data_IF_998848241594
#
_entry.id   IF_998848241594
#
_cell.length_a   1.000
_cell.length_b   1.000
_cell.length_c   1.000
_cell.angle_alpha   90.00
_cell.angle_beta   90.00
_cell.angle_gamma   90.00
#
_symmetry.space_group_name_H-M   'P 1'
#
loop_
_entity.id
_entity.type
_entity.pdbx_description
1 polymer ?
2 non-polymer ?
3 non-polymer ?
4 non-polymer ?
5 water ?
#
# COMPACT_ATOMS: atom_id res chain seq x y z
N UNK A 4 16.06 12.98 -9.60
CA UNK A 4 15.24 13.93 -10.36
C UNK A 4 15.32 15.33 -9.70
N UNK A 5 14.41 16.24 -10.11
CA UNK A 5 14.29 17.58 -9.52
C UNK A 5 14.12 17.50 -7.99
N UNK A 6 13.48 16.42 -7.48
CA UNK A 6 13.21 16.20 -6.06
C UNK A 6 14.49 16.00 -5.25
N UNK A 7 14.69 16.86 -4.24
CA UNK A 7 15.87 16.89 -3.37
C UNK A 7 15.41 16.72 -1.96
N UNK A 8 15.96 15.75 -1.21
CA UNK A 8 15.63 15.54 0.20
C UNK A 8 16.42 16.53 1.07
N UNK A 9 15.70 17.29 1.91
CA UNK A 9 16.25 18.29 2.82
C UNK A 9 16.31 17.74 4.22
N UNK A 10 15.34 16.83 4.53
CA UNK A 10 15.23 16.14 5.82
C UNK A 10 14.55 14.82 5.60
N UNK A 11 15.16 13.69 6.05
CA UNK A 11 14.53 12.38 5.96
C UNK A 11 14.95 11.58 7.17
N UNK A 12 14.04 11.47 8.18
CA UNK A 12 14.33 10.87 9.48
C UNK A 12 13.09 10.42 10.22
N UNK A 13 13.28 9.47 11.16
CA UNK A 13 12.25 8.90 12.04
C UNK A 13 12.26 9.66 13.39
N UNK A 14 11.10 10.27 13.73
CA UNK A 14 10.84 11.05 14.93
C UNK A 14 9.81 10.40 15.80
N UNK A 15 9.73 10.83 17.09
CA UNK A 15 8.68 10.39 18.00
C UNK A 15 7.63 11.51 17.95
N UNK A 16 6.39 11.16 17.55
CA UNK A 16 5.34 12.15 17.47
C UNK A 16 4.15 11.75 18.32
N UNK A 17 3.35 12.73 18.77
CA UNK A 17 2.14 12.44 19.56
C UNK A 17 1.01 12.33 18.59
N UNK A 18 0.27 11.22 18.61
CA UNK A 18 -0.80 11.01 17.65
C UNK A 18 -2.16 11.05 18.30
N UNK A 19 -2.91 12.12 18.00
CA UNK A 19 -4.29 12.30 18.48
C UNK A 19 -5.21 12.03 17.32
N UNK A 20 -6.28 11.32 17.58
CA UNK A 20 -7.28 10.97 16.56
C UNK A 20 -8.57 10.62 17.28
N UNK A 21 -9.77 10.89 16.68
CA UNK A 21 -11.03 10.47 17.34
C UNK A 21 -11.10 8.95 17.46
N UNK A 22 -11.89 8.43 18.37
CA UNK A 22 -12.00 6.99 18.60
C UNK A 22 -12.61 6.26 17.37
N UNK A 23 -13.40 7.01 16.54
CA UNK A 23 -14.14 6.58 15.33
C UNK A 23 -15.00 7.73 14.74
N UNK A 24 -15.70 7.46 13.64
CA UNK A 24 -16.62 8.42 13.01
C UNK A 24 -17.87 8.61 13.83
N UNK A 25 -18.04 7.81 14.88
CA UNK A 25 -19.26 7.89 15.66
C UNK A 25 -18.92 8.18 17.13
N UNK A 26 -17.65 8.49 17.42
CA UNK A 26 -17.10 8.80 18.73
C UNK A 26 -16.01 9.93 18.55
N UNK A 27 -16.41 11.21 18.69
CA UNK A 27 -15.50 12.31 18.41
C UNK A 27 -14.28 12.50 19.35
N UNK A 28 -14.40 12.09 20.65
CA UNK A 28 -13.36 12.23 21.68
C UNK A 28 -12.02 11.62 21.27
N UNK A 29 -10.94 12.10 21.87
CA UNK A 29 -9.62 11.69 21.43
C UNK A 29 -9.01 10.51 22.17
N UNK A 30 -8.12 9.85 21.42
CA UNK A 30 -7.20 8.81 21.83
C UNK A 30 -5.87 9.35 21.40
N UNK A 31 -4.90 9.27 22.28
CA UNK A 31 -3.57 9.79 22.06
C UNK A 31 -2.51 8.81 22.50
N UNK A 32 -1.50 8.62 21.64
CA UNK A 32 -0.34 7.77 21.90
C UNK A 32 0.86 8.24 21.13
N UNK A 33 2.05 8.11 21.71
CA UNK A 33 3.30 8.47 21.01
C UNK A 33 3.65 7.35 20.06
N UNK A 34 4.05 7.69 18.83
CA UNK A 34 4.40 6.71 17.80
C UNK A 34 5.61 7.21 17.01
N UNK A 35 6.32 6.29 16.33
CA UNK A 35 7.45 6.64 15.47
C UNK A 35 6.91 6.94 14.08
N UNK A 36 7.16 8.18 13.62
CA UNK A 36 6.70 8.71 12.35
C UNK A 36 7.91 9.11 11.51
N UNK A 37 7.97 8.66 10.25
CA UNK A 37 9.07 9.03 9.37
C UNK A 37 8.68 10.31 8.63
N UNK A 38 9.45 11.39 8.79
CA UNK A 38 9.18 12.67 8.15
C UNK A 38 10.23 12.94 7.09
N UNK A 39 9.76 13.31 5.89
CA UNK A 39 10.58 13.60 4.73
C UNK A 39 10.17 14.97 4.16
N UNK A 40 11.08 15.93 4.22
CA UNK A 40 10.95 17.29 3.68
C UNK A 40 11.85 17.38 2.46
N UNK A 41 11.26 17.65 1.31
CA UNK A 41 12.00 17.70 0.07
C UNK A 41 11.67 18.94 -0.77
N UNK A 42 12.63 19.36 -1.57
CA UNK A 42 12.58 20.51 -2.47
C UNK A 42 12.40 20.00 -3.88
N UNK A 43 11.50 20.60 -4.65
CA UNK A 43 11.25 20.18 -6.03
C UNK A 43 10.81 21.35 -6.89
N UNK A 44 10.53 21.08 -8.19
CA UNK A 44 10.12 22.11 -9.15
C UNK A 44 8.83 21.72 -9.89
N UNK A 45 7.83 22.64 -9.96
CA UNK A 45 6.60 22.38 -10.73
C UNK A 45 6.05 23.64 -11.43
N UNK A 46 5.86 23.53 -12.78
CA UNK A 46 5.31 24.53 -13.71
C UNK A 46 4.52 23.86 -14.86
N UNK A 50 7.60 27.52 -10.11
CA UNK A 50 8.97 27.54 -9.61
C UNK A 50 9.12 26.50 -8.46
N UNK A 51 10.06 26.74 -7.48
CA UNK A 51 10.34 25.86 -6.33
C UNK A 51 9.11 25.54 -5.47
N UNK A 52 9.07 24.27 -4.99
CA UNK A 52 8.04 23.69 -4.13
C UNK A 52 8.66 22.95 -2.98
N UNK A 53 8.01 22.98 -1.83
CA UNK A 53 8.44 22.27 -0.63
C UNK A 53 7.40 21.21 -0.26
N UNK A 54 7.83 19.95 -0.09
CA UNK A 54 6.91 18.85 0.19
C UNK A 54 7.17 18.16 1.51
N UNK A 55 6.12 18.02 2.32
CA UNK A 55 6.15 17.32 3.61
C UNK A 55 5.50 15.98 3.44
N UNK A 56 6.18 14.88 3.78
CA UNK A 56 5.57 13.55 3.70
C UNK A 56 5.75 12.81 5.02
N UNK A 57 4.65 12.34 5.66
CA UNK A 57 4.79 11.52 6.86
C UNK A 57 4.28 10.09 6.52
N UNK A 58 4.93 9.07 7.12
CA UNK A 58 4.54 7.66 7.02
C UNK A 58 4.83 6.95 8.38
N UNK A 59 4.26 5.74 8.59
CA UNK A 59 4.43 4.90 9.80
C UNK A 59 4.78 3.46 9.41
N UNK A 60 5.82 2.89 10.03
CA UNK A 60 6.26 1.51 9.75
C UNK A 60 5.25 0.48 10.24
N UNK A 61 4.51 0.80 11.33
CA UNK A 61 3.50 -0.08 11.93
C UNK A 61 2.10 0.04 11.25
N UNK A 62 1.93 1.04 10.33
CA UNK A 62 0.68 1.31 9.60
C UNK A 62 0.99 1.63 8.14
N UNK A 63 0.74 0.64 7.27
CA UNK A 63 1.03 0.71 5.84
C UNK A 63 0.19 1.74 5.11
N UNK A 64 -1.09 1.88 5.44
CA UNK A 64 -1.98 2.81 4.74
C UNK A 64 -1.73 4.26 5.17
N UNK A 65 -1.02 4.45 6.33
CA UNK A 65 -0.69 5.76 6.88
C UNK A 65 0.34 6.46 6.02
N UNK A 66 -0.12 7.47 5.27
CA UNK A 66 0.68 8.26 4.34
C UNK A 66 -0.02 9.60 4.10
N UNK A 67 0.55 10.69 4.65
CA UNK A 67 0.04 12.06 4.52
C UNK A 67 1.09 13.00 3.94
N UNK A 68 0.67 13.95 3.12
CA UNK A 68 1.50 14.94 2.43
C UNK A 68 0.84 16.30 2.29
N UNK A 69 1.68 17.28 1.93
CA UNK A 69 1.33 18.65 1.56
C UNK A 69 2.50 19.27 0.82
N UNK A 70 2.18 19.97 -0.26
CA UNK A 70 3.11 20.65 -1.13
C UNK A 70 2.84 22.13 -1.02
N UNK A 71 3.80 22.85 -0.49
CA UNK A 71 3.71 24.27 -0.39
C UNK A 71 4.39 24.89 -1.58
N UNK A 72 3.84 25.97 -2.09
CA UNK A 72 4.41 26.81 -3.12
C UNK A 72 4.56 28.17 -2.48
N UNK A 73 5.24 29.11 -3.14
CA UNK A 73 5.45 30.46 -2.61
C UNK A 73 4.12 31.08 -2.09
N UNK A 74 3.03 31.12 -2.91
CA UNK A 74 1.71 31.66 -2.58
C UNK A 74 1.11 30.99 -1.31
N UNK A 75 1.00 29.64 -1.30
CA UNK A 75 0.48 28.81 -0.21
C UNK A 75 1.28 29.05 1.07
N UNK A 76 2.61 29.26 0.94
CA UNK A 76 3.51 29.50 2.07
C UNK A 76 3.22 30.85 2.74
N UNK A 77 2.95 31.91 1.94
CA UNK A 77 2.66 33.26 2.42
C UNK A 77 1.48 33.27 3.40
N UNK A 78 0.47 32.39 3.18
CA UNK A 78 -0.72 32.20 4.01
C UNK A 78 -0.30 31.54 5.32
N UNK A 79 0.53 30.46 5.23
CA UNK A 79 1.01 29.70 6.39
C UNK A 79 1.85 30.59 7.29
N UNK A 80 2.76 31.38 6.68
CA UNK A 80 3.61 32.31 7.40
C UNK A 80 2.74 33.37 8.06
N UNK A 81 1.74 33.95 7.35
CA UNK A 81 0.83 34.96 7.95
C UNK A 81 0.11 34.40 9.18
N UNK A 82 -0.45 33.17 9.04
CA UNK A 82 -1.18 32.41 10.05
C UNK A 82 -0.35 32.14 11.30
N UNK A 83 0.93 31.71 11.13
CA UNK A 83 1.81 31.33 12.22
C UNK A 83 2.86 32.39 12.50
N UNK A 84 2.64 33.60 11.98
CA UNK A 84 3.48 34.78 12.19
C UNK A 84 4.98 34.46 12.02
N UNK A 85 5.33 33.94 10.83
CA UNK A 85 6.70 33.62 10.45
C UNK A 85 7.22 34.75 9.58
N UNK A 86 8.27 35.46 10.02
CA UNK A 86 8.85 36.56 9.26
C UNK A 86 9.83 36.01 8.20
N UNK A 87 10.31 34.76 8.43
CA UNK A 87 11.24 33.96 7.61
C UNK A 87 10.60 33.69 6.20
N UNK A 88 11.42 33.83 5.11
CA UNK A 88 10.95 33.64 3.73
C UNK A 88 10.83 32.16 3.34
N UNK A 89 10.34 31.87 2.13
CA UNK A 89 10.15 30.49 1.68
C UNK A 89 11.47 29.68 1.59
N UNK A 90 12.58 30.30 1.12
CA UNK A 90 13.86 29.58 0.99
C UNK A 90 14.45 29.14 2.33
N UNK A 91 14.23 29.92 3.41
CA UNK A 91 14.74 29.75 4.75
C UNK A 91 13.83 28.93 5.64
N UNK A 92 12.55 28.89 5.32
CA UNK A 92 11.56 28.17 6.12
C UNK A 92 11.99 26.73 6.37
N UNK A 93 12.41 25.91 5.36
CA UNK A 93 12.80 24.53 5.68
C UNK A 93 14.03 24.47 6.55
N UNK A 94 14.96 25.45 6.40
CA UNK A 94 16.20 25.56 7.17
C UNK A 94 15.92 25.77 8.62
N UNK A 95 14.92 26.57 8.93
CA UNK A 95 14.48 26.88 10.31
C UNK A 95 13.81 25.64 10.94
N UNK A 96 12.94 24.93 10.14
CA UNK A 96 12.24 23.70 10.55
C UNK A 96 13.26 22.64 10.92
N UNK A 97 14.31 22.49 10.11
CA UNK A 97 15.35 21.49 10.30
C UNK A 97 16.18 21.80 11.54
N UNK A 98 16.33 23.08 11.90
CA UNK A 98 17.08 23.43 13.10
C UNK A 98 16.24 23.15 14.33
N UNK A 99 14.93 23.37 14.23
CA UNK A 99 14.03 23.07 15.32
C UNK A 99 14.01 21.55 15.52
N UNK A 100 13.88 20.75 14.45
CA UNK A 100 13.89 19.28 14.53
C UNK A 100 15.22 18.73 15.15
N UNK A 101 16.35 19.51 15.15
CA UNK A 101 17.63 19.10 15.77
C UNK A 101 17.57 19.15 17.29
N UNK A 102 16.81 20.11 17.82
CA UNK A 102 16.66 20.39 19.24
C UNK A 102 15.82 19.31 19.93
N UNK A 103 16.33 18.83 21.10
CA UNK A 103 15.70 17.80 21.94
C UNK A 103 14.37 18.28 22.52
N UNK A 104 14.23 19.60 22.75
CA UNK A 104 13.03 20.26 23.30
C UNK A 104 11.90 20.45 22.28
N UNK A 105 12.09 19.98 21.04
CA UNK A 105 11.10 20.12 19.97
C UNK A 105 10.12 18.95 20.02
N UNK A 106 8.83 19.28 19.93
CA UNK A 106 7.71 18.33 19.94
C UNK A 106 6.97 18.33 18.59
N UNK A 107 6.64 17.14 18.06
CA UNK A 107 5.83 17.00 16.83
C UNK A 107 4.45 16.42 17.22
N UNK A 108 3.38 17.10 16.83
CA UNK A 108 2.04 16.62 17.18
C UNK A 108 1.23 16.47 15.91
N UNK A 109 0.63 15.29 15.70
CA UNK A 109 -0.16 14.94 14.53
C UNK A 109 -1.58 14.61 14.97
N UNK A 110 -2.53 15.46 14.59
CA UNK A 110 -3.92 15.28 14.93
C UNK A 110 -4.69 14.92 13.65
N UNK A 111 -5.21 13.71 13.60
CA UNK A 111 -5.97 13.12 12.51
C UNK A 111 -7.47 13.40 12.63
N UNK A 112 -8.18 13.47 11.50
CA UNK A 112 -9.63 13.63 11.57
C UNK A 112 -10.23 12.22 11.62
N UNK A 113 -11.51 12.13 12.04
CA UNK A 113 -12.26 10.88 12.23
C UNK A 113 -12.26 9.96 11.00
N UNK A 114 -12.26 10.55 9.79
CA UNK A 114 -12.30 9.88 8.49
C UNK A 114 -10.89 9.55 7.96
N UNK A 115 -9.81 10.04 8.63
CA UNK A 115 -8.39 9.85 8.29
C UNK A 115 -8.08 10.43 6.87
N UNK A 116 -8.85 11.46 6.45
CA UNK A 116 -8.71 12.16 5.17
C UNK A 116 -7.61 13.19 5.21
N UNK A 117 -7.44 13.83 6.38
CA UNK A 117 -6.47 14.88 6.61
C UNK A 117 -5.84 14.73 7.97
N UNK A 118 -4.84 15.54 8.22
CA UNK A 118 -4.25 15.62 9.52
C UNK A 118 -3.43 16.88 9.64
N UNK A 119 -3.38 17.42 10.87
CA UNK A 119 -2.60 18.62 11.19
C UNK A 119 -1.28 18.20 11.78
N UNK A 120 -0.18 18.60 11.16
CA UNK A 120 1.16 18.30 11.64
C UNK A 120 1.71 19.57 12.28
N UNK A 121 2.02 19.55 13.58
CA UNK A 121 2.45 20.70 14.36
C UNK A 121 3.85 20.50 14.93
N UNK A 122 4.68 21.55 14.87
CA UNK A 122 6.03 21.54 15.44
C UNK A 122 5.99 22.48 16.66
N UNK A 123 6.23 21.95 17.84
CA UNK A 123 6.15 22.78 19.03
C UNK A 123 7.48 22.74 19.73
N UNK A 124 8.08 23.92 19.99
CA UNK A 124 9.36 24.10 20.68
C UNK A 124 9.10 24.37 22.19
N UNK A 125 9.67 23.50 23.07
CA UNK A 125 9.54 23.60 24.53
C UNK A 125 10.69 24.43 25.18
N UNK A 126 11.61 24.99 24.36
CA UNK A 126 12.71 25.86 24.78
C UNK A 126 12.13 27.13 25.36
N UNK A 127 12.55 27.58 26.56
CA UNK A 127 11.91 28.76 27.15
C UNK A 127 12.27 30.02 26.37
N UNK A 128 11.27 30.85 26.13
CA UNK A 128 11.44 32.09 25.38
C UNK A 128 10.88 32.03 23.98
N UNK A 129 10.62 30.79 23.50
CA UNK A 129 10.07 30.53 22.18
C UNK A 129 8.63 30.97 22.09
N UNK A 130 8.09 31.11 20.86
CA UNK A 130 6.67 31.42 20.62
C UNK A 130 5.83 30.16 20.89
N UNK A 131 6.51 29.01 21.02
CA UNK A 131 5.91 27.71 21.26
C UNK A 131 5.59 27.01 19.97
N UNK A 132 4.34 27.16 19.45
CA UNK A 132 3.93 26.58 18.17
C UNK A 132 4.68 27.28 17.10
N UNK A 133 5.54 26.57 16.40
CA UNK A 133 6.34 27.21 15.38
C UNK A 133 5.46 27.38 14.18
N UNK A 134 4.70 26.32 13.85
CA UNK A 134 3.75 26.26 12.75
C UNK A 134 3.03 24.95 12.83
N UNK A 135 2.00 24.87 12.01
CA UNK A 135 1.15 23.73 11.74
C UNK A 135 0.82 23.76 10.26
N UNK A 136 0.90 22.62 9.60
CA UNK A 136 0.58 22.45 8.19
C UNK A 136 -0.52 21.37 8.08
N UNK A 137 -1.56 21.59 7.24
CA UNK A 137 -2.61 20.58 7.03
C UNK A 137 -2.16 19.64 5.91
N UNK A 138 -1.92 18.35 6.25
CA UNK A 138 -1.51 17.27 5.35
C UNK A 138 -2.72 16.48 4.86
N UNK A 139 -2.70 16.01 3.60
CA UNK A 139 -3.83 15.23 3.08
C UNK A 139 -3.44 13.75 2.92
N UNK A 140 -4.41 12.83 3.06
CA UNK A 140 -4.16 11.39 2.88
C UNK A 140 -3.72 11.11 1.41
N UNK A 141 -2.58 10.46 1.22
CA UNK A 141 -2.07 10.16 -0.13
C UNK A 141 -2.78 8.92 -0.67
N UNK A 142 -3.39 9.04 -1.85
CA UNK A 142 -4.08 7.91 -2.48
C UNK A 142 -3.46 7.65 -3.87
N UNK A 143 -4.16 6.89 -4.72
CA UNK A 143 -3.73 6.60 -6.07
C UNK A 143 -2.33 6.10 -6.21
N UNK A 144 -1.65 6.57 -7.25
CA UNK A 144 -0.32 6.17 -7.68
C UNK A 144 0.75 6.34 -6.62
N UNK A 145 0.71 7.40 -5.82
CA UNK A 145 1.74 7.59 -4.79
C UNK A 145 1.58 6.58 -3.68
N UNK A 146 0.31 6.24 -3.31
CA UNK A 146 0.06 5.24 -2.28
C UNK A 146 0.41 3.88 -2.84
N UNK A 147 0.13 3.63 -4.12
CA UNK A 147 0.44 2.37 -4.77
C UNK A 147 1.97 2.18 -4.71
N UNK A 148 2.79 3.21 -5.06
CA UNK A 148 4.25 3.13 -4.99
C UNK A 148 4.72 2.77 -3.59
N UNK A 149 4.14 3.40 -2.55
CA UNK A 149 4.42 3.20 -1.14
C UNK A 149 4.15 1.76 -0.72
N UNK A 150 2.92 1.27 -1.00
CA UNK A 150 2.44 -0.06 -0.65
C UNK A 150 3.22 -1.16 -1.36
N UNK A 151 3.69 -0.91 -2.60
CA UNK A 151 4.52 -1.86 -3.37
C UNK A 151 5.91 -1.95 -2.77
N UNK A 152 6.49 -0.80 -2.33
CA UNK A 152 7.82 -0.73 -1.70
C UNK A 152 7.84 -1.59 -0.43
N UNK A 153 6.74 -1.58 0.35
CA UNK A 153 6.55 -2.38 1.56
C UNK A 153 6.50 -3.88 1.17
N UNK A 154 5.66 -4.25 0.16
CA UNK A 154 5.49 -5.61 -0.37
C UNK A 154 6.84 -6.17 -0.83
N UNK A 155 7.59 -5.38 -1.62
CA UNK A 155 8.92 -5.74 -2.14
C UNK A 155 9.99 -5.76 -1.03
N UNK A 156 9.78 -4.98 0.07
CA UNK A 156 10.71 -5.01 1.21
C UNK A 156 10.45 -6.27 2.02
N UNK A 157 9.16 -6.59 2.26
CA UNK A 157 8.71 -7.81 2.96
C UNK A 157 9.00 -9.09 2.14
N UNK A 158 9.34 -8.92 0.83
CA UNK A 158 9.66 -10.00 -0.09
C UNK A 158 11.11 -10.46 0.11
N UNK A 159 12.04 -9.50 0.34
CA UNK A 159 13.47 -9.74 0.60
C UNK A 159 13.59 -10.47 1.97
N UNK A 160 12.50 -10.43 2.77
CA UNK A 160 12.35 -11.12 4.05
C UNK A 160 12.27 -12.63 3.80
N UNK A 161 11.71 -13.08 2.66
CA UNK A 161 11.63 -14.50 2.28
C UNK A 161 12.96 -14.98 1.63
N UNK A 162 13.74 -14.06 1.00
CA UNK A 162 15.01 -14.37 0.35
C UNK A 162 16.09 -14.73 1.39
N UNK A 163 16.06 -14.05 2.56
CA UNK A 163 16.99 -14.30 3.67
C UNK A 163 16.51 -15.53 4.45
N UNK A 164 15.19 -15.74 4.53
CA UNK A 164 14.56 -16.91 5.16
C UNK A 164 14.71 -18.15 4.27
N UNK A 166 16.27 -21.39 5.15
CA UNK A 166 15.87 -22.71 4.67
C UNK A 166 14.97 -23.43 5.70
N UNK A 167 14.34 -22.65 6.62
CA UNK A 167 13.45 -23.06 7.72
C UNK A 167 14.17 -24.06 8.66
N UNK A 168 14.93 -23.50 9.63
CA UNK A 168 15.75 -24.18 10.66
C UNK A 168 16.80 -25.15 10.06
N UNK A 169 17.08 -25.02 8.73
CA UNK A 169 18.01 -25.83 7.94
C UNK A 169 17.70 -27.33 8.11
N UNK A 170 16.43 -27.69 7.77
CA UNK A 170 15.84 -29.05 7.87
C UNK A 170 15.81 -29.53 9.35
N UNK A 171 15.65 -28.57 10.29
CA UNK A 171 15.59 -28.71 11.76
C UNK A 171 16.87 -29.32 12.35
N UNK A 172 17.24 -30.56 11.96
CA UNK A 172 18.44 -31.24 12.45
C UNK A 172 19.68 -30.79 11.68
N UNK B 5 -22.61 -8.61 0.32
CA UNK B 5 -22.87 -7.96 -0.96
C UNK B 5 -21.85 -8.40 -2.05
N UNK B 6 -21.17 -9.56 -1.81
CA UNK B 6 -20.19 -10.25 -2.64
C UNK B 6 -20.03 -11.68 -2.10
N UNK B 7 -20.37 -12.70 -2.93
CA UNK B 7 -20.30 -14.12 -2.55
C UNK B 7 -19.36 -14.85 -3.52
N UNK B 8 -18.28 -15.48 -3.01
CA UNK B 8 -17.30 -16.22 -3.80
C UNK B 8 -17.90 -17.53 -4.31
N UNK B 9 -17.85 -17.74 -5.64
CA UNK B 9 -18.36 -18.93 -6.31
C UNK B 9 -17.22 -19.90 -6.62
N UNK B 10 -16.03 -19.36 -6.87
CA UNK B 10 -14.80 -20.09 -7.17
C UNK B 10 -13.62 -19.20 -6.79
N UNK B 11 -12.64 -19.77 -6.07
CA UNK B 11 -11.44 -19.05 -5.64
C UNK B 11 -10.33 -20.08 -5.53
N UNK B 12 -9.43 -20.12 -6.54
CA UNK B 12 -8.37 -21.12 -6.65
C UNK B 12 -7.20 -20.69 -7.52
N UNK B 13 -6.02 -21.30 -7.28
CA UNK B 13 -4.78 -21.08 -8.01
C UNK B 13 -4.65 -22.13 -9.12
N UNK B 14 -4.55 -21.64 -10.37
CA UNK B 14 -4.42 -22.44 -11.60
C UNK B 14 -3.09 -22.19 -12.29
N UNK B 15 -2.70 -23.10 -13.21
CA UNK B 15 -1.52 -22.91 -14.05
C UNK B 15 -2.04 -22.35 -15.36
N UNK B 16 -1.58 -21.16 -15.73
CA UNK B 16 -2.04 -20.51 -16.95
C UNK B 16 -0.88 -20.19 -17.87
N UNK B 17 -1.13 -20.11 -19.19
CA UNK B 17 -0.09 -19.74 -20.15
C UNK B 17 -0.16 -18.22 -20.31
N UNK B 18 0.96 -17.52 -20.09
CA UNK B 18 0.95 -16.07 -20.15
C UNK B 18 1.73 -15.53 -21.34
N UNK B 19 0.98 -14.99 -22.32
CA UNK B 19 1.53 -14.38 -23.53
C UNK B 19 1.47 -12.88 -23.40
N UNK B 20 2.47 -12.19 -24.00
CA UNK B 20 2.60 -10.72 -24.04
C UNK B 20 3.58 -10.27 -25.18
N UNK B 21 3.07 -9.76 -26.33
CA UNK B 21 3.99 -9.33 -27.40
C UNK B 21 4.46 -7.88 -27.23
N UNK B 30 7.16 -12.33 -23.72
CA UNK B 30 7.26 -13.71 -24.22
C UNK B 30 6.24 -14.61 -23.50
N UNK B 31 6.16 -15.90 -23.91
CA UNK B 31 5.20 -16.86 -23.32
C UNK B 31 5.84 -17.77 -22.30
N UNK B 32 5.19 -17.88 -21.13
CA UNK B 32 5.61 -18.75 -20.03
C UNK B 32 4.43 -19.15 -19.18
N UNK B 33 4.45 -20.37 -18.64
CA UNK B 33 3.40 -20.85 -17.74
C UNK B 33 3.64 -20.26 -16.36
N UNK B 34 2.58 -19.77 -15.72
CA UNK B 34 2.68 -19.15 -14.39
C UNK B 34 1.46 -19.55 -13.55
N UNK B 35 1.57 -19.42 -12.21
CA UNK B 35 0.46 -19.67 -11.30
C UNK B 35 -0.34 -18.38 -11.15
N UNK B 36 -1.63 -18.45 -11.53
CA UNK B 36 -2.57 -17.34 -11.51
C UNK B 36 -3.75 -17.70 -10.61
N UNK B 37 -4.10 -16.80 -9.67
CA UNK B 37 -5.23 -17.03 -8.78
C UNK B 37 -6.48 -16.45 -9.43
N UNK B 38 -7.49 -17.29 -9.66
CA UNK B 38 -8.76 -16.89 -10.28
C UNK B 38 -9.87 -16.91 -9.23
N UNK B 39 -10.61 -15.80 -9.14
CA UNK B 39 -11.72 -15.61 -8.21
C UNK B 39 -12.96 -15.16 -8.97
N UNK B 40 -14.01 -16.01 -8.97
CA UNK B 40 -15.31 -15.76 -9.58
C UNK B 40 -16.31 -15.54 -8.45
N UNK B 41 -16.98 -14.38 -8.45
CA UNK B 41 -17.93 -14.05 -7.40
C UNK B 41 -19.25 -13.57 -7.95
N UNK B 42 -20.26 -13.51 -7.07
CA UNK B 42 -21.60 -13.03 -7.35
C UNK B 42 -21.88 -11.84 -6.44
N UNK B 43 -22.41 -10.76 -7.00
CA UNK B 43 -22.68 -9.54 -6.23
C UNK B 43 -23.93 -8.82 -6.74
N UNK B 44 -24.41 -7.81 -5.96
CA UNK B 44 -25.58 -6.99 -6.24
C UNK B 44 -25.30 -6.00 -7.38
N UNK B 45 -26.39 -5.54 -8.06
CA UNK B 45 -26.32 -4.60 -9.18
C UNK B 45 -25.57 -3.30 -8.78
N UNK B 46 -25.99 -2.63 -7.68
CA UNK B 46 -25.40 -1.42 -7.09
C UNK B 46 -25.07 -0.35 -8.13
N UNK B 53 -21.70 -10.73 -12.07
CA UNK B 53 -20.66 -11.74 -11.97
C UNK B 53 -19.27 -11.12 -12.19
N UNK B 54 -18.32 -11.34 -11.25
CA UNK B 54 -16.99 -10.73 -11.34
C UNK B 54 -15.86 -11.75 -11.42
N UNK B 55 -14.99 -11.57 -12.43
CA UNK B 55 -13.79 -12.38 -12.63
C UNK B 55 -12.58 -11.57 -12.19
N UNK B 56 -11.75 -12.10 -11.29
CA UNK B 56 -10.53 -11.40 -10.86
C UNK B 56 -9.33 -12.34 -10.97
N UNK B 57 -8.25 -11.90 -11.65
CA UNK B 57 -7.02 -12.69 -11.75
C UNK B 57 -5.86 -11.88 -11.12
N UNK B 58 -4.99 -12.59 -10.37
CA UNK B 58 -3.83 -12.01 -9.69
C UNK B 58 -2.67 -13.01 -9.67
N UNK B 59 -1.44 -12.55 -9.36
CA UNK B 59 -0.22 -13.38 -9.30
C UNK B 59 0.54 -13.17 -7.98
N UNK B 60 0.94 -14.27 -7.31
CA UNK B 60 1.67 -14.20 -6.04
C UNK B 60 3.11 -13.67 -6.23
N UNK B 61 3.72 -13.93 -7.41
CA UNK B 61 5.07 -13.51 -7.76
C UNK B 61 5.13 -12.08 -8.32
N UNK B 62 3.96 -11.45 -8.61
CA UNK B 62 3.82 -10.10 -9.17
C UNK B 62 2.67 -9.37 -8.49
N UNK B 63 3.01 -8.46 -7.56
CA UNK B 63 2.05 -7.70 -6.76
C UNK B 63 1.19 -6.76 -7.58
N UNK B 64 1.77 -6.08 -8.57
CA UNK B 64 1.06 -5.12 -9.42
C UNK B 64 0.10 -5.78 -10.46
N UNK B 65 0.38 -7.03 -10.89
CA UNK B 65 -0.45 -7.79 -11.84
C UNK B 65 -1.84 -8.04 -11.21
N UNK B 66 -2.90 -7.44 -11.77
CA UNK B 66 -4.28 -7.55 -11.28
C UNK B 66 -5.25 -7.12 -12.39
N UNK B 67 -6.03 -8.09 -12.92
CA UNK B 67 -7.03 -7.90 -13.99
C UNK B 67 -8.43 -8.39 -13.55
N UNK B 68 -9.50 -7.66 -13.97
CA UNK B 68 -10.91 -7.93 -13.66
C UNK B 68 -11.86 -7.62 -14.78
N UNK B 69 -13.11 -8.11 -14.65
CA UNK B 69 -14.26 -7.85 -15.49
C UNK B 69 -15.54 -8.23 -14.74
N UNK B 70 -16.53 -7.33 -14.82
CA UNK B 70 -17.84 -7.49 -14.19
C UNK B 70 -18.89 -7.61 -15.29
N UNK B 71 -19.57 -8.76 -15.29
CA UNK B 71 -20.62 -9.10 -16.23
C UNK B 71 -22.01 -8.82 -15.67
N UNK B 72 -22.83 -8.10 -16.45
CA UNK B 72 -24.23 -7.87 -16.14
C UNK B 72 -25.03 -8.63 -17.18
N UNK B 73 -26.35 -8.74 -17.01
CA UNK B 73 -27.21 -9.46 -17.95
C UNK B 73 -26.93 -9.05 -19.42
N UNK B 74 -26.99 -7.75 -19.74
CA UNK B 74 -26.76 -7.17 -21.08
C UNK B 74 -25.37 -7.56 -21.66
N UNK B 75 -24.28 -7.28 -20.90
CA UNK B 75 -22.88 -7.59 -21.24
C UNK B 75 -22.69 -9.08 -21.48
N UNK B 76 -23.40 -9.92 -20.69
CA UNK B 76 -23.34 -11.38 -20.81
C UNK B 76 -23.94 -11.88 -22.12
N UNK B 77 -25.07 -11.28 -22.57
CA UNK B 77 -25.78 -11.64 -23.80
C UNK B 77 -24.84 -11.57 -25.02
N UNK B 78 -23.91 -10.58 -25.03
CA UNK B 78 -22.90 -10.37 -26.06
C UNK B 78 -21.88 -11.53 -26.00
N UNK B 79 -21.41 -11.86 -24.76
CA UNK B 79 -20.45 -12.93 -24.48
C UNK B 79 -21.06 -14.31 -24.78
N UNK B 80 -22.39 -14.47 -24.58
CA UNK B 80 -23.14 -15.70 -24.86
C UNK B 80 -23.33 -15.86 -26.36
N UNK B 81 -23.49 -14.73 -27.11
CA UNK B 81 -23.65 -14.72 -28.57
C UNK B 81 -22.32 -15.05 -29.26
N UNK B 82 -21.21 -14.42 -28.80
CA UNK B 82 -19.84 -14.56 -29.30
C UNK B 82 -19.34 -16.00 -29.23
N UNK B 83 -19.54 -16.68 -28.09
CA UNK B 83 -19.05 -18.03 -27.85
C UNK B 83 -20.15 -19.08 -27.93
N UNK B 84 -21.30 -18.69 -28.53
CA UNK B 84 -22.46 -19.54 -28.78
C UNK B 84 -22.84 -20.38 -27.53
N UNK B 85 -23.11 -19.67 -26.43
CA UNK B 85 -23.56 -20.25 -25.16
C UNK B 85 -25.07 -20.12 -25.07
N UNK B 86 -25.78 -21.26 -25.04
CA UNK B 86 -27.25 -21.26 -24.95
C UNK B 86 -27.68 -21.06 -23.48
N UNK B 87 -26.75 -21.35 -22.54
CA UNK B 87 -26.86 -21.26 -21.08
C UNK B 87 -27.12 -19.77 -20.65
N UNK B 88 -28.06 -19.55 -19.70
CA UNK B 88 -28.44 -18.22 -19.20
C UNK B 88 -27.41 -17.64 -18.20
N UNK B 89 -27.67 -16.41 -17.70
CA UNK B 89 -26.82 -15.67 -16.76
C UNK B 89 -26.63 -16.37 -15.41
N UNK B 90 -27.68 -17.04 -14.88
CA UNK B 90 -27.60 -17.71 -13.58
C UNK B 90 -26.80 -19.03 -13.63
N UNK B 91 -26.89 -19.78 -14.76
CA UNK B 91 -26.23 -21.08 -14.97
C UNK B 91 -24.84 -20.97 -15.62
N UNK B 92 -24.44 -19.76 -16.13
CA UNK B 92 -23.13 -19.51 -16.74
C UNK B 92 -21.98 -19.76 -15.74
N UNK B 93 -21.98 -19.22 -14.49
CA UNK B 93 -20.86 -19.51 -13.60
C UNK B 93 -20.77 -20.98 -13.22
N UNK B 94 -21.91 -21.67 -13.13
CA UNK B 94 -22.01 -23.10 -12.81
C UNK B 94 -21.32 -23.95 -13.88
N UNK B 95 -21.48 -23.56 -15.15
CA UNK B 95 -20.88 -24.23 -16.31
C UNK B 95 -19.36 -23.96 -16.35
N UNK B 96 -18.89 -22.69 -16.19
CA UNK B 96 -17.45 -22.36 -16.21
C UNK B 96 -16.75 -23.08 -15.04
N UNK B 97 -17.39 -23.10 -13.84
CA UNK B 97 -16.91 -23.78 -12.62
C UNK B 97 -16.63 -25.26 -12.93
N UNK B 98 -17.51 -25.90 -13.75
CA UNK B 98 -17.35 -27.29 -14.14
C UNK B 98 -16.26 -27.45 -15.16
N UNK B 99 -16.09 -26.45 -16.05
CA UNK B 99 -15.01 -26.47 -17.05
C UNK B 99 -13.66 -26.43 -16.33
N UNK B 100 -13.52 -25.51 -15.36
CA UNK B 100 -12.32 -25.34 -14.52
C UNK B 100 -11.91 -26.63 -13.77
N UNK B 101 -12.87 -27.56 -13.54
CA UNK B 101 -12.62 -28.83 -12.84
C UNK B 101 -11.98 -29.89 -13.75
N UNK B 102 -12.32 -29.84 -15.05
CA UNK B 102 -11.88 -30.77 -16.09
C UNK B 102 -10.40 -30.60 -16.40
N UNK B 103 -9.68 -31.73 -16.47
CA UNK B 103 -8.23 -31.82 -16.75
C UNK B 103 -7.90 -31.32 -18.16
N UNK B 104 -8.85 -31.47 -19.12
CA UNK B 104 -8.73 -31.06 -20.52
C UNK B 104 -8.92 -29.55 -20.75
N UNK B 105 -9.19 -28.78 -19.68
CA UNK B 105 -9.42 -27.34 -19.77
C UNK B 105 -8.07 -26.61 -19.64
N UNK B 106 -7.83 -25.67 -20.57
CA UNK B 106 -6.62 -24.85 -20.61
C UNK B 106 -6.96 -23.38 -20.36
N UNK B 107 -6.14 -22.66 -19.53
CA UNK B 107 -6.33 -21.23 -19.29
C UNK B 107 -5.18 -20.46 -19.98
N UNK B 108 -5.55 -19.54 -20.88
CA UNK B 108 -4.57 -18.73 -21.59
C UNK B 108 -4.88 -17.27 -21.37
N UNK B 109 -3.88 -16.51 -20.92
CA UNK B 109 -4.00 -15.08 -20.64
C UNK B 109 -3.03 -14.31 -21.55
N UNK B 110 -3.58 -13.51 -22.50
CA UNK B 110 -2.82 -12.71 -23.48
C UNK B 110 -3.00 -11.20 -23.21
N UNK B 111 -1.90 -10.51 -22.81
CA UNK B 111 -1.86 -9.07 -22.50
C UNK B 111 -1.57 -8.19 -23.73
N UNK B 112 -2.02 -6.91 -23.68
CA UNK B 112 -1.80 -5.89 -24.73
C UNK B 112 -0.45 -5.14 -24.47
N UNK B 113 0.01 -4.30 -25.44
CA UNK B 113 1.29 -3.59 -25.37
C UNK B 113 1.42 -2.64 -24.19
N UNK B 114 0.31 -1.98 -23.82
CA UNK B 114 0.21 -0.99 -22.73
C UNK B 114 -0.15 -1.63 -21.36
N UNK B 115 -0.44 -2.97 -21.36
CA UNK B 115 -0.82 -3.79 -20.18
C UNK B 115 -2.12 -3.26 -19.54
N UNK B 116 -2.97 -2.65 -20.37
CA UNK B 116 -4.28 -2.09 -20.01
C UNK B 116 -5.35 -3.14 -19.94
N UNK B 117 -5.24 -4.18 -20.80
CA UNK B 117 -6.20 -5.26 -20.89
C UNK B 117 -5.50 -6.60 -21.02
N UNK B 118 -6.28 -7.68 -20.81
CA UNK B 118 -5.85 -9.07 -20.99
C UNK B 118 -7.05 -9.95 -21.33
N UNK B 119 -6.89 -10.83 -22.33
CA UNK B 119 -7.91 -11.79 -22.73
C UNK B 119 -7.69 -13.07 -21.94
N UNK B 120 -8.70 -13.49 -21.17
CA UNK B 120 -8.64 -14.71 -20.37
C UNK B 120 -9.46 -15.77 -21.08
N UNK B 136 -13.07 -13.94 -22.07
CA UNK B 136 -13.55 -12.70 -21.47
C UNK B 136 -12.41 -11.67 -21.48
N UNK B 137 -12.70 -10.40 -21.85
CA UNK B 137 -11.68 -9.34 -21.84
C UNK B 137 -11.66 -8.70 -20.46
N UNK B 138 -10.54 -8.89 -19.73
CA UNK B 138 -10.29 -8.34 -18.39
C UNK B 138 -9.51 -7.03 -18.46
N UNK B 139 -9.79 -6.08 -17.57
CA UNK B 139 -9.10 -4.79 -17.59
C UNK B 139 -8.13 -4.69 -16.41
N UNK B 140 -7.02 -3.93 -16.56
CA UNK B 140 -6.05 -3.72 -15.49
C UNK B 140 -6.69 -2.99 -14.33
N UNK B 141 -6.55 -3.57 -13.17
CA UNK B 141 -7.13 -3.00 -11.97
C UNK B 141 -6.13 -2.00 -11.36
N UNK B 142 -6.56 -0.74 -11.23
CA UNK B 142 -5.76 0.34 -10.67
C UNK B 142 -6.49 0.99 -9.48
N UNK B 143 -5.94 2.08 -8.98
CA UNK B 143 -6.55 2.83 -7.89
C UNK B 143 -6.98 2.04 -6.69
N UNK B 144 -8.18 2.36 -6.15
CA UNK B 144 -8.71 1.80 -4.91
C UNK B 144 -8.74 0.28 -4.86
N UNK B 145 -9.05 -0.37 -5.98
CA UNK B 145 -9.09 -1.84 -5.98
C UNK B 145 -7.70 -2.42 -5.89
N UNK B 146 -6.73 -1.78 -6.54
CA UNK B 146 -5.33 -2.20 -6.47
C UNK B 146 -4.80 -1.91 -5.08
N UNK B 147 -5.19 -0.77 -4.48
CA UNK B 147 -4.77 -0.39 -3.13
C UNK B 147 -5.28 -1.49 -2.15
N UNK B 148 -6.56 -1.91 -2.26
CA UNK B 148 -7.14 -2.98 -1.42
C UNK B 148 -6.32 -4.28 -1.54
N UNK B 149 -5.95 -4.66 -2.78
CA UNK B 149 -5.14 -5.83 -3.12
C UNK B 149 -3.77 -5.78 -2.44
N UNK B 150 -3.02 -4.68 -2.66
CA UNK B 150 -1.69 -4.51 -2.10
C UNK B 150 -1.71 -4.48 -0.59
N UNK B 151 -2.75 -3.88 0.01
CA UNK B 151 -2.86 -3.82 1.48
C UNK B 151 -3.07 -5.22 2.05
N UNK B 152 -3.92 -6.05 1.38
CA UNK B 152 -4.17 -7.43 1.77
C UNK B 152 -2.87 -8.24 1.75
N UNK B 153 -1.95 -7.96 0.78
CA UNK B 153 -0.62 -8.59 0.66
C UNK B 153 0.23 -8.13 1.85
N UNK B 154 0.31 -6.81 2.08
CA UNK B 154 1.07 -6.22 3.17
C UNK B 154 0.66 -6.83 4.51
N UNK B 155 -0.66 -6.92 4.76
CA UNK B 155 -1.23 -7.47 6.00
C UNK B 155 -1.06 -9.01 6.09
N UNK B 156 -0.98 -9.73 4.95
CA UNK B 156 -0.74 -11.17 4.98
C UNK B 156 0.75 -11.39 5.24
N UNK B 157 1.64 -10.62 4.58
CA UNK B 157 3.09 -10.66 4.78
C UNK B 157 3.48 -10.16 6.18
N UNK B 158 2.54 -9.51 6.90
CA UNK B 158 2.75 -8.96 8.24
C UNK B 158 2.62 -10.07 9.29
N UNK B 159 1.64 -10.99 9.10
CA UNK B 159 1.37 -12.16 9.95
C UNK B 159 2.60 -13.12 9.83
N UNK B 160 3.42 -12.92 8.79
CA UNK B 160 4.67 -13.63 8.51
C UNK B 160 5.72 -13.24 9.58
N UNK B 161 5.68 -11.99 10.10
CA UNK B 161 6.59 -11.52 11.16
C UNK B 161 6.08 -11.95 12.56
N UNK B 162 4.75 -12.16 12.71
CA UNK B 162 4.13 -12.56 13.99
C UNK B 162 4.51 -14.02 14.35
N UNK B 163 4.61 -14.90 13.32
CA UNK B 163 5.01 -16.30 13.47
C UNK B 163 6.53 -16.41 13.54
N UNK B 164 7.22 -15.74 12.58
CA UNK B 164 8.67 -15.72 12.41
C UNK B 164 9.29 -14.43 12.98
N UNK B 165 9.77 -14.53 14.24
CA UNK B 165 10.38 -13.43 15.01
C UNK B 165 11.49 -13.97 15.94
N UNK B 166 11.31 -15.21 16.46
CA UNK B 166 12.23 -15.94 17.34
C UNK B 166 13.06 -16.96 16.54
N UNK B 167 12.91 -16.99 15.20
CA UNK B 167 13.57 -17.90 14.25
C UNK B 167 15.11 -17.88 14.33
N UNK B 168 15.73 -16.70 14.13
CA UNK B 168 17.18 -16.52 14.15
C UNK B 168 17.78 -16.78 15.55
N UNK B 169 17.02 -16.40 16.60
CA UNK B 169 17.40 -16.52 18.01
C UNK B 169 17.44 -17.98 18.46
N UNK B 170 16.41 -18.78 18.12
CA UNK B 170 16.32 -20.21 18.46
C UNK B 170 17.35 -21.05 17.69
N UNK B 171 17.80 -20.55 16.52
CA UNK B 171 18.79 -21.17 15.63
C UNK B 171 20.15 -21.27 16.33
N UNK B 172 20.45 -20.34 17.27
CA UNK B 172 21.69 -20.28 18.04
C UNK B 172 21.80 -21.46 19.02
N UNK B 173 20.73 -21.74 19.80
CA UNK B 173 20.69 -22.83 20.79
C UNK B 173 20.87 -24.20 20.13
N UNK B 174 20.24 -24.41 18.95
CA UNK B 174 20.32 -25.68 18.20
C UNK B 174 21.68 -25.82 17.47
N UNK B 175 22.24 -24.71 16.92
CA UNK B 175 23.54 -24.76 16.23
C UNK B 175 24.70 -25.01 17.21
N UNK B 176 24.54 -24.58 18.49
CA UNK B 176 25.52 -24.80 19.55
C UNK B 176 25.49 -26.29 19.93
N UNK B 177 24.27 -26.90 19.90
CA UNK B 177 24.03 -28.31 20.17
C UNK B 177 24.64 -29.19 19.08
N UNK B 178 24.76 -28.67 17.84
CA UNK B 178 25.35 -29.38 16.71
C UNK B 178 26.86 -29.58 16.90
N UNK B 179 27.57 -28.48 17.19
CA UNK B 179 29.02 -28.48 17.42
C UNK B 179 29.47 -29.30 18.61
N UNK B 180 28.64 -29.32 19.68
CA UNK B 180 28.88 -30.07 20.91
C UNK B 180 28.64 -31.57 20.67
N UNK B 181 27.82 -31.92 19.64
CA UNK B 181 27.52 -33.30 19.26
C UNK B 181 28.42 -33.79 18.10
N UNK B 182 29.18 -32.86 17.47
CA UNK B 182 30.12 -33.17 16.38
C UNK B 182 31.33 -34.00 16.87
N UNK B 183 31.66 -33.88 18.18
CA UNK B 183 32.76 -34.56 18.85
C UNK B 183 32.48 -36.06 18.97
N UNK B 184 31.24 -36.42 19.34
CA UNK B 184 30.77 -37.80 19.52
C UNK B 184 30.57 -38.48 18.18
X LIG C 1 18.09 12.90 3.49
X LIG C 1 18.67 13.07 4.78
X LIG C 1 18.03 11.38 3.13
X LIG C 1 16.96 11.12 2.20
X LIG D 1 10.99 30.57 13.54
X LIG D 1 11.81 29.94 14.54
X LIG D 1 10.97 32.12 13.79
X LIG D 1 10.70 32.85 12.57
X LIG E 1 12.72 26.03 0.08
X LIG E 1 11.79 25.55 -0.88
X LIG E 1 14.13 25.32 -0.10
X LIG E 1 15.21 25.94 0.66
X LIG F 1 13.11 15.94 17.38
X LIG F 1 13.73 16.59 18.50
X LIG F 1 11.58 16.14 17.46
X LIG F 1 10.93 14.91 17.14
X LIG G 1 15.95 26.10 19.23
X LIG G 1 15.50 25.37 18.24
X LIG G 1 14.45 24.70 18.65
X LIG G 1 14.21 25.03 19.95
X LIG G 1 15.15 25.91 20.31
X LIG H 1 0.04 14.67 -3.65
X LIG H 1 -0.85 13.70 -3.66
X LIG H 1 -0.26 12.58 -3.32
X LIG H 1 1.06 12.84 -3.08
X LIG H 1 1.25 14.14 -3.29
X LIG I 1 -3.48 19.47 20.59
X LIG I 1 -2.08 19.63 20.48
X LIG I 1 -1.58 20.85 21.22
X LIG I 1 -0.17 20.80 21.39
X LIG I 1 0.36 21.85 22.20
X LIG I 1 1.06 21.33 23.42
X LIG I 1 2.20 20.54 23.10
X LIG J 1 13.32 14.59 21.12
X LIG J 1 13.39 13.53 20.17
X LIG J 1 12.02 13.15 19.69
X LIG J 1 12.09 12.48 18.43
X LIG K 1 -2.10 0.46 13.76
X LIG K 1 -3.24 1.31 13.72
X LIG K 1 -0.96 1.12 14.57
X LIG K 1 -1.38 1.43 15.89
X LIG L 1 18.81 15.91 8.32
X LIG L 1 19.01 17.19 7.73
X LIG L 1 18.12 14.95 7.29
X LIG L 1 18.24 13.57 7.64
X LIG M 1 1.24 30.28 18.20
X LIG M 1 1.92 31.01 19.21
X LIG M 1 1.50 30.91 16.79
X LIG M 1 1.06 30.02 15.78
X LIG N 1 -22.21 -25.01 -23.46
X LIG N 1 -22.49 -24.00 -22.51
X LIG N 1 -21.50 -24.41 -24.70
X LIG N 1 -20.16 -24.03 -24.40
#
# INVERSE_FOLDING_TARGET
GSMTSKIALFDQTLIASLLQPLSLNQPDFKAYKTKVKLKISEQRNETSGEKELKFEISRSDDFEFLFSETLNNEKYQILARDHDLTVDFDAFPKVIIQHLLCKNTEINIILDAEKNFCSFELFSKTPGSKGKIFSIKLHAVRGDHLISHLLKICSSQAVKLSTFYKSADELASLRQKCGDLEKQVEKLS
GSMTSKIALFDQTLIASLLQPLSLNQPDFKAYKTKVKLKISEQRNETSGEKELKFEISRSDDFEFLFSETLNNEKYQILARDHDLTVDFDAFPKVIIQHLLCKNTEINIILDAEKNFCSFELFSKTPGSKGKIFSIKLHAVRGDHLISHLLKICSSQAVKLSTFYKSADELASLRQKCGDLEKQVEKLS
EDO C1 O1 C2 O2
EDO C1 O1 C2 O2
EDO C1 O1 C2 O2
EDO C1 O1 C2 O2
IMD N1 C2 N3 C4 C5
IMD N1 C2 N3 C4 C5
PG4 O1 C1 C2 O2 C3 C4 O3
PG4 O2 C3 C4 O3
EDO C1 O1 C2 O2
EDO C1 O1 C2 O2
EDO C1 O1 C2 O2
EDO C1 O1 C2 O2
#
